data_IF_776919719020
#
_entry.id   IF_776919719020
#
_cell.length_a   1.000
_cell.length_b   1.000
_cell.length_c   1.000
_cell.angle_alpha   90.00
_cell.angle_beta   90.00
_cell.angle_gamma   90.00
#
_symmetry.space_group_name_H-M   'P 1'
#
loop_
_entity.id
_entity.type
_entity.pdbx_description
1 polymer ?
#
# COMPACT_ATOMS: atom_id res chain seq x y z
N UNK A 1 77.41 -26.66 -56.08
CA UNK A 1 76.34 -26.67 -56.84
C UNK A 1 75.43 -26.88 -55.86
N UNK A 2 74.62 -25.42 -55.59
CA UNK A 2 73.21 -25.42 -56.01
C UNK A 2 72.08 -26.56 -55.44
N UNK A 3 71.60 -25.81 -54.29
CA UNK A 3 70.96 -24.62 -54.28
C UNK A 3 69.74 -24.09 -53.08
N UNK A 4 69.35 -22.90 -52.92
CA UNK A 4 68.99 -22.55 -51.62
C UNK A 4 67.62 -22.09 -51.52
N UNK A 5 66.50 -21.88 -50.56
CA UNK A 5 66.34 -22.12 -49.35
C UNK A 5 64.63 -21.84 -48.94
N UNK A 6 63.71 -21.94 -47.42
CA UNK A 6 62.67 -21.48 -47.19
C UNK A 6 61.94 -22.60 -47.01
N UNK A 7 61.20 -22.63 -45.60
CA UNK A 7 59.92 -22.25 -45.14
C UNK A 7 60.28 -22.15 -43.40
N UNK A 8 60.28 -20.95 -43.17
CA UNK A 8 60.00 -20.18 -41.91
C UNK A 8 58.63 -20.79 -40.53
N UNK A 9 58.89 -20.98 -39.69
CA UNK A 9 58.08 -20.40 -38.44
C UNK A 9 57.13 -21.52 -37.92
N UNK A 10 56.75 -22.05 -37.12
CA UNK A 10 57.01 -20.90 -35.62
C UNK A 10 56.75 -21.87 -34.57
N UNK A 11 56.77 -21.32 -33.04
CA UNK A 11 57.30 -21.88 -31.83
C UNK A 11 55.86 -22.49 -31.37
N UNK A 12 56.57 -23.32 -30.15
CA UNK A 12 55.50 -23.50 -28.80
C UNK A 12 54.27 -22.62 -28.44
N UNK A 13 53.49 -22.58 -27.27
CA UNK A 13 53.26 -24.12 -26.57
C UNK A 13 51.93 -24.27 -26.08
N UNK A 14 51.50 -25.55 -25.31
CA UNK A 14 50.48 -25.56 -24.34
C UNK A 14 49.19 -25.08 -24.21
N UNK A 15 48.12 -25.80 -24.72
CA UNK A 15 46.87 -24.83 -24.76
C UNK A 15 45.97 -25.76 -23.52
N UNK A 16 45.75 -24.88 -22.33
CA UNK A 16 44.63 -25.34 -21.11
C UNK A 16 43.69 -26.59 -21.97
N UNK A 17 43.21 -27.82 -21.30
CA UNK A 17 41.62 -28.84 -21.45
C UNK A 17 40.82 -27.55 -20.69
N UNK A 18 39.99 -27.09 -21.08
CA UNK A 18 38.88 -26.73 -20.12
C UNK A 18 37.80 -28.16 -20.04
N UNK A 19 38.04 -28.53 -18.44
CA UNK A 19 36.95 -29.26 -17.98
C UNK A 19 35.98 -28.75 -17.27
N UNK A 20 34.81 -27.87 -18.15
CA UNK A 20 33.76 -27.10 -17.07
C UNK A 20 32.32 -27.26 -18.67
N UNK A 21 31.96 -27.64 -19.03
CA UNK A 21 31.08 -27.63 -19.67
C UNK A 21 29.89 -28.42 -19.86
N UNK A 22 29.59 -29.03 -18.59
CA UNK A 22 28.65 -30.21 -18.94
C UNK A 22 27.43 -30.21 -18.20
N UNK A 23 27.45 -28.51 -17.35
CA UNK A 23 26.03 -28.88 -16.54
C UNK A 23 25.14 -27.57 -17.26
N UNK A 24 25.19 -27.30 -18.17
CA UNK A 24 24.39 -25.96 -19.02
C UNK A 24 23.30 -26.77 -19.75
N UNK A 25 23.28 -27.61 -20.44
CA UNK A 25 22.20 -28.53 -21.39
C UNK A 25 21.61 -29.16 -20.19
N UNK A 26 21.65 -29.25 -19.22
CA UNK A 26 20.53 -30.18 -18.25
C UNK A 26 19.67 -29.55 -17.52
N UNK A 27 20.25 -28.43 -17.20
CA UNK A 27 19.25 -27.48 -16.67
C UNK A 27 18.29 -26.86 -17.71
N UNK A 28 18.58 -26.80 -18.89
CA UNK A 28 17.77 -26.19 -19.83
C UNK A 28 16.87 -27.36 -20.16
N UNK A 29 17.22 -28.34 -20.33
CA UNK A 29 16.16 -29.64 -20.54
C UNK A 29 15.55 -30.27 -19.43
N UNK A 30 15.59 -30.15 -18.23
CA UNK A 30 14.90 -29.85 -16.84
C UNK A 30 14.21 -28.93 -17.00
N UNK A 31 14.36 -27.94 -17.36
CA UNK A 31 13.08 -26.59 -17.51
C UNK A 31 12.02 -26.58 -18.61
N UNK A 32 12.78 -27.35 -20.00
CA UNK A 32 11.49 -27.83 -20.49
C UNK A 32 10.44 -28.58 -19.94
N UNK A 33 11.22 -29.71 -19.02
CA UNK A 33 10.09 -30.52 -18.55
C UNK A 33 9.18 -30.14 -16.90
N UNK A 34 9.04 -29.12 -17.36
CA UNK A 34 8.74 -27.99 -15.88
C UNK A 34 8.95 -28.18 -14.52
N UNK A 35 10.14 -28.75 -13.96
CA UNK A 35 10.91 -29.17 -13.09
C UNK A 35 12.11 -27.79 -12.59
N UNK A 36 12.22 -27.08 -13.70
CA UNK A 36 13.02 -26.15 -12.89
C UNK A 36 12.29 -25.06 -12.79
N UNK A 37 12.64 -24.08 -11.40
CA UNK A 37 12.33 -23.34 -10.55
C UNK A 37 12.39 -22.25 -11.63
N UNK A 38 10.80 -21.74 -12.21
CA UNK A 38 10.93 -20.58 -13.22
C UNK A 38 11.54 -19.63 -12.15
N UNK A 39 12.34 -18.80 -12.62
CA UNK A 39 12.45 -17.45 -11.84
C UNK A 39 11.17 -16.39 -11.60
N UNK A 40 11.23 -16.02 -10.26
CA UNK A 40 10.00 -15.29 -10.51
C UNK A 40 10.20 -14.13 -11.09
N UNK A 41 8.95 -14.08 -11.92
CA UNK A 41 8.71 -12.85 -12.70
C UNK A 41 9.43 -11.35 -12.20
N UNK A 42 8.99 -11.43 -10.10
CA UNK A 42 9.07 -10.31 -9.80
C UNK A 42 10.82 -9.68 -9.95
N UNK A 43 11.02 -11.07 -9.33
CA UNK A 43 12.85 -10.81 -9.71
C UNK A 43 13.63 -10.84 -10.90
N UNK A 44 13.04 -11.11 -12.03
CA UNK A 44 13.25 -10.66 -13.34
C UNK A 44 13.09 -9.55 -13.94
N UNK A 45 11.93 -8.96 -13.46
CA UNK A 45 11.66 -6.96 -13.24
C UNK A 45 12.63 -6.56 -12.57
N UNK A 46 12.65 -6.91 -11.39
CA UNK A 46 13.40 -5.81 -10.30
C UNK A 46 14.65 -5.91 -10.94
N UNK A 47 15.43 -7.06 -11.33
CA UNK A 47 17.09 -6.85 -11.95
C UNK A 47 16.63 -6.06 -13.60
N UNK A 48 15.93 -6.44 -13.97
CA UNK A 48 15.81 -5.40 -15.07
C UNK A 48 15.56 -4.04 -14.74
N UNK A 49 15.06 -3.51 -14.03
CA UNK A 49 15.02 -2.20 -13.34
C UNK A 49 15.78 -1.36 -12.96
N UNK A 50 16.75 -2.64 -12.33
CA UNK A 50 18.36 -2.34 -11.71
C UNK A 50 19.49 -2.04 -12.47
N UNK A 51 19.38 -3.01 -13.67
CA UNK A 51 20.15 -2.71 -14.86
C UNK A 51 20.00 -2.04 -15.50
N UNK A 52 18.86 -1.31 -15.96
CA UNK A 52 18.63 -0.85 -16.97
C UNK A 52 18.87 0.79 -17.21
N UNK A 53 19.85 1.51 -17.80
CA UNK A 53 20.61 2.67 -17.85
C UNK A 53 19.57 2.98 -19.29
N UNK A 54 18.64 2.58 -19.62
CA UNK A 54 18.06 2.61 -21.21
C UNK A 54 17.14 4.64 -21.00
N UNK A 55 17.38 5.03 -21.97
CA UNK A 55 16.22 6.04 -21.77
C UNK A 55 15.00 5.72 -22.12
N UNK A 56 14.59 4.39 -22.34
CA UNK A 56 13.02 4.24 -22.17
C UNK A 56 12.06 4.41 -21.36
N UNK A 57 12.70 4.38 -20.33
CA UNK A 57 12.06 4.78 -18.75
C UNK A 57 12.81 5.88 -17.67
N UNK A 58 12.15 6.99 -17.67
CA UNK A 58 12.55 7.90 -16.77
C UNK A 58 13.42 7.44 -15.31
N UNK A 59 14.29 7.91 -14.65
CA UNK A 59 13.81 7.65 -13.26
C UNK A 59 13.11 7.89 -11.97
N UNK A 60 11.83 8.34 -12.58
CA UNK A 60 10.76 8.33 -11.85
C UNK A 60 10.25 7.45 -12.16
N UNK A 61 9.58 7.11 -13.35
CA UNK A 61 8.94 5.81 -14.20
C UNK A 61 9.38 4.42 -13.18
N UNK A 62 10.91 4.27 -13.16
CA UNK A 62 11.82 3.28 -12.12
C UNK A 62 11.01 2.91 -11.05
N UNK A 63 10.98 3.96 -10.25
CA UNK A 63 11.24 4.19 -9.01
C UNK A 63 9.54 3.72 -8.49
N UNK A 64 8.61 4.31 -9.36
CA UNK A 64 7.60 4.18 -9.21
C UNK A 64 6.95 2.56 -9.50
N UNK A 65 7.63 1.54 -11.02
CA UNK A 65 7.69 0.62 -10.89
C UNK A 65 8.18 -0.47 -9.86
N UNK A 66 9.02 0.00 -9.32
CA UNK A 66 10.24 -0.86 -8.03
C UNK A 66 8.71 -0.42 -6.34
N UNK A 67 8.14 0.49 -6.35
CA UNK A 67 7.42 0.89 -5.37
C UNK A 67 5.80 -0.11 -5.57
N UNK A 68 5.50 -0.58 -7.39
CA UNK A 68 4.39 -0.94 -7.38
C UNK A 68 5.05 -2.56 -6.74
N UNK A 69 5.72 -3.10 -7.31
CA UNK A 69 6.33 -4.50 -7.20
C UNK A 69 6.42 -4.87 -5.38
N UNK A 70 7.01 -3.87 -5.38
CA UNK A 70 6.72 -3.89 -3.29
C UNK A 70 5.39 -3.66 -2.85
N UNK A 71 4.65 -2.95 -3.45
CA UNK A 71 3.45 -2.79 -3.06
C UNK A 71 2.68 -4.09 -3.19
N UNK A 72 2.95 -5.35 -3.82
CA UNK A 72 2.38 -6.14 -4.20
C UNK A 72 2.83 -7.55 -2.83
N UNK A 73 3.77 -6.77 -2.27
CA UNK A 73 4.09 -7.88 -0.94
C UNK A 73 3.54 -7.45 0.15
N UNK A 74 3.46 -6.10 0.10
CA UNK A 74 2.69 -6.40 1.70
C UNK A 74 1.58 -6.61 2.34
N UNK A 75 1.43 -6.42 3.34
CA UNK A 75 0.28 -6.85 4.19
C UNK A 75 -0.64 -5.32 5.02
N UNK A 76 -1.65 -6.12 5.20
CA UNK A 76 -2.41 -4.58 6.42
C UNK A 76 -1.52 -3.96 7.27
N UNK A 77 -0.78 -5.08 8.08
CA UNK A 77 -0.17 -5.13 9.49
C UNK A 77 1.15 -4.46 8.96
N UNK A 78 1.72 -4.18 7.54
CA UNK A 78 3.03 -3.45 7.30
C UNK A 78 2.67 -2.20 7.06
N UNK A 79 1.35 -1.56 6.80
CA UNK A 79 1.07 -0.14 6.91
C UNK A 79 -0.22 0.17 7.46
N UNK A 80 -0.75 -0.58 8.52
CA UNK A 80 -1.67 0.06 9.31
C UNK A 80 -1.02 1.13 10.79
N UNK A 81 -1.85 1.94 10.87
CA UNK A 81 -1.21 3.04 12.06
C UNK A 81 -1.32 2.07 13.44
N UNK A 82 -0.36 1.95 13.73
CA UNK A 82 -0.39 1.32 15.11
C UNK A 82 -1.58 1.26 16.47
N UNK A 83 -1.99 0.31 16.83
CA UNK A 83 -3.16 0.99 18.32
C UNK A 83 -2.49 1.94 19.08
N UNK A 84 -1.65 2.00 19.33
CA UNK A 84 -1.59 3.06 20.14
C UNK A 84 -1.60 4.70 19.82
N UNK A 85 -1.12 4.34 18.35
CA UNK A 85 -1.41 5.82 18.11
C UNK A 85 -2.75 6.07 16.91
N UNK A 86 -3.69 5.24 17.27
CA UNK A 86 -4.84 5.64 16.94
C UNK A 86 -5.55 6.74 17.87
N UNK A 87 -5.62 8.03 16.84
CA UNK A 87 -6.98 8.77 17.63
C UNK A 87 -8.29 8.59 17.32
N UNK A 88 -9.18 8.30 17.92
CA UNK A 88 -10.51 8.23 18.35
C UNK A 88 -11.28 8.26 19.28
N UNK A 89 -12.33 7.84 19.27
CA UNK A 89 -13.34 8.07 20.43
C UNK A 89 -14.41 7.29 20.75
N UNK A 90 -14.67 7.87 22.37
CA UNK A 90 -15.53 6.84 22.54
C UNK A 90 -17.21 7.24 22.06
N UNK A 91 -18.30 6.43 21.84
CA UNK A 91 -19.50 6.32 21.51
C UNK A 91 -20.64 7.50 22.89
N UNK A 92 -19.92 7.62 23.69
CA UNK A 92 -20.73 7.94 24.64
C UNK A 92 -19.74 10.09 25.00
N UNK A 93 -18.76 9.93 24.18
CA UNK A 93 -18.77 11.59 24.10
C UNK A 93 -19.69 12.92 23.60
N UNK A 94 -19.35 13.73 24.62
CA UNK A 94 -20.51 15.21 23.61
C UNK A 94 -19.90 15.15 22.05
N UNK A 95 -20.78 16.24 21.29
CA UNK A 95 -20.47 17.04 20.05
C UNK A 95 -19.29 17.84 20.24
N UNK A 96 -19.89 18.91 21.32
CA UNK A 96 -18.29 19.25 21.53
C UNK A 96 -17.02 18.95 22.04
N UNK A 97 -17.13 17.97 22.69
CA UNK A 97 -15.37 16.94 22.30
C UNK A 97 -15.08 16.53 21.46
N UNK A 98 -15.83 15.75 20.63
CA UNK A 98 -15.41 15.12 19.28
C UNK A 98 -14.87 16.10 18.44
N UNK A 99 -15.75 17.83 18.32
CA UNK A 99 -15.16 19.28 17.63
C UNK A 99 -13.53 19.36 18.21
N UNK A 100 -13.74 19.37 19.46
CA UNK A 100 -12.37 19.60 20.11
C UNK A 100 -10.69 18.42 19.15
N UNK A 101 -11.73 17.12 19.20
CA UNK A 101 -10.76 16.05 18.55
C UNK A 101 -10.54 16.34 16.89
N UNK A 102 -11.84 16.79 16.22
CA UNK A 102 -11.64 17.10 14.93
C UNK A 102 -10.22 18.38 14.73
N UNK A 103 -10.58 18.78 15.36
CA UNK A 103 -9.57 20.21 15.56
C UNK A 103 -8.24 20.03 15.92
N UNK A 104 -8.24 19.24 16.97
CA UNK A 104 -6.35 18.46 17.17
C UNK A 104 -5.88 17.35 16.24
N UNK A 105 -7.26 16.55 15.62
CA UNK A 105 -6.74 15.86 14.49
C UNK A 105 -6.33 16.33 13.14
N UNK A 106 -5.04 16.07 12.53
CA UNK A 106 -5.27 16.31 11.21
C UNK A 106 -5.54 15.36 9.99
N UNK A 107 -7.16 14.90 10.80
CA UNK A 107 -7.86 13.76 9.76
C UNK A 107 -9.27 13.86 9.45
N UNK A 108 -9.77 13.87 8.65
CA UNK A 108 -10.95 13.78 8.46
C UNK A 108 -12.01 12.60 9.11
N UNK A 109 -11.90 11.45 9.55
CA UNK A 109 -12.44 10.86 9.92
C UNK A 109 -11.74 10.42 11.26
N UNK A 110 -12.51 10.12 11.86
CA UNK A 110 -12.19 9.70 13.64
C UNK A 110 -13.11 8.28 13.61
N UNK A 111 -12.22 7.09 14.42
CA UNK A 111 -13.03 5.71 14.46
C UNK A 111 -13.81 6.19 15.90
N UNK A 112 -15.33 5.73 16.10
CA UNK A 112 -16.07 5.49 17.21
C UNK A 112 -15.76 4.49 17.77
N UNK A 113 -15.92 4.30 19.19
CA UNK A 113 -15.73 2.82 19.89
C UNK A 113 -16.34 2.91 21.31
N UNK A 114 -16.92 1.49 21.64
CA UNK A 114 -17.56 1.69 23.03
C UNK A 114 -16.65 1.00 23.57
N UNK A 115 -15.99 1.48 25.05
CA UNK A 115 -15.46 0.93 26.25
C UNK A 115 -14.11 0.54 25.66
N UNK A 116 -13.74 0.21 24.32
CA UNK A 116 -12.65 -0.27 24.32
C UNK A 116 -12.67 -0.34 22.76
N UNK A 117 -11.62 -0.11 22.02
CA UNK A 117 -11.15 -0.31 21.07
C UNK A 117 -11.14 -1.39 19.95
N UNK A 118 -11.53 -2.53 20.57
CA UNK A 118 -11.64 -3.73 20.23
C UNK A 118 -13.89 -3.96 19.91
N UNK A 119 -13.81 -2.64 20.51
CA UNK A 119 -15.67 -2.90 20.19
C UNK A 119 -16.01 -1.55 18.97
N UNK A 120 -15.43 -1.47 17.70
CA UNK A 120 -15.36 -0.64 17.20
C UNK A 120 -17.23 -0.44 16.61
N UNK A 121 -17.67 0.73 16.61
CA UNK A 121 -19.31 0.93 16.46
C UNK A 121 -19.18 1.54 15.16
N UNK A 122 -17.86 2.08 14.15
CA UNK A 122 -17.95 2.47 13.33
C UNK A 122 -16.65 3.90 13.05
N UNK A 123 -16.94 5.35 12.06
CA UNK A 123 -16.10 6.30 12.30
C UNK A 123 -17.36 7.70 11.68
N UNK A 124 -16.99 8.62 12.42
CA UNK A 124 -17.50 10.07 12.22
C UNK A 124 -16.97 10.60 11.24
N UNK A 125 -17.14 11.28 9.97
CA UNK A 125 -16.92 12.07 9.05
C UNK A 125 -16.85 13.58 9.30
N UNK A 126 -15.49 14.47 9.41
CA UNK A 126 -16.37 15.76 9.61
C UNK A 126 -17.37 16.27 9.19
N UNK A 127 -17.43 15.99 7.74
CA UNK A 127 -18.92 16.69 6.40
C UNK A 127 -20.04 16.16 7.37
N UNK A 128 -19.92 14.91 7.86
CA UNK A 128 -21.39 14.46 8.45
C UNK A 128 -21.63 15.38 10.11
N UNK A 129 -20.49 15.52 10.40
CA UNK A 129 -20.92 16.35 11.71
C UNK A 129 -21.07 18.01 11.24
N UNK A 130 -20.56 18.22 10.20
CA UNK A 130 -21.16 19.75 9.69
C UNK A 130 -22.45 19.79 9.24
N UNK A 131 -22.62 18.55 8.29
CA UNK A 131 -23.86 18.75 7.98
C UNK A 131 -24.92 18.49 9.06
N UNK A 132 -24.71 17.80 10.32
CA UNK A 132 -25.80 17.77 11.11
C UNK A 132 -25.92 18.90 12.00
N UNK A 133 -24.56 19.79 12.71
CA UNK A 133 -24.49 20.88 13.11
C UNK A 133 -25.46 22.26 12.02
N UNK A 134 -25.49 21.95 10.95
CA UNK A 134 -25.88 23.08 10.19
C UNK A 134 -27.64 22.65 9.73
N UNK A 135 -27.51 21.38 10.27
CA UNK A 135 -29.28 21.02 9.86
C UNK A 135 -29.64 21.15 11.21
N UNK A 136 -29.25 21.19 12.73
CA UNK A 136 -29.70 21.85 13.51
C UNK A 136 -30.07 23.05 14.09
N UNK A 137 -28.89 23.75 13.82
CA UNK A 137 -28.94 25.69 13.29
C UNK A 137 -30.30 26.13 12.58
N UNK A 138 -30.30 25.27 11.49
CA UNK A 138 -31.47 25.81 10.00
C UNK A 138 -33.06 25.56 10.51
N UNK A 139 -33.23 24.52 11.61
CA UNK A 139 -34.77 23.92 12.19
C UNK A 139 -35.16 25.40 12.74
N UNK A 140 -34.18 26.74 13.04
CA UNK A 140 -35.31 27.94 13.19
C UNK A 140 -35.97 28.64 12.08
N UNK A 141 -35.78 27.91 10.55
CA UNK A 141 -36.59 28.78 9.76
C UNK A 141 -36.50 29.82 9.47
N UNK A 142 -35.30 30.59 9.55
CA UNK A 142 -35.25 32.10 9.20
C UNK A 142 -34.16 32.49 8.06
N UNK A 143 -33.88 31.37 7.03
CA UNK A 143 -32.58 31.69 6.87
C UNK A 143 -31.03 31.70 6.83
N UNK A 144 -30.96 32.13 8.16
CA UNK A 144 -29.65 32.29 8.65
C UNK A 144 -29.45 31.49 9.81
N UNK A 145 -28.07 30.86 9.46
CA UNK A 145 -27.78 29.80 11.03
C UNK A 145 -27.64 30.13 11.72
N UNK A 146 -28.04 29.79 13.18
CA UNK A 146 -28.27 29.97 14.62
C UNK A 146 -27.38 28.90 14.85
N UNK A 147 -26.24 28.99 15.34
CA UNK A 147 -25.38 27.94 15.97
C UNK A 147 -25.91 27.84 17.57
N UNK A 148 -26.28 28.91 18.05
CA UNK A 148 -26.41 29.53 19.57
C UNK A 148 -28.06 28.16 19.55
N UNK A 149 -29.03 27.33 18.82
CA UNK A 149 -29.67 26.72 19.23
C UNK A 149 -28.87 25.12 19.26
N UNK A 150 -28.05 24.80 18.43
CA UNK A 150 -27.18 23.93 18.58
C UNK A 150 -26.91 23.04 19.90
N UNK A 151 -27.44 21.81 19.79
CA UNK A 151 -27.22 21.22 21.13
C UNK A 151 -25.75 20.43 21.12
N UNK A 152 -24.88 20.50 21.79
CA UNK A 152 -23.41 19.67 21.60
C UNK A 152 -22.98 19.18 22.36
N UNK A 153 -23.81 19.11 23.55
CA UNK A 153 -24.29 17.89 24.33
C UNK A 153 -24.58 16.96 24.40
N UNK A 154 -25.20 16.66 23.53
CA UNK A 154 -25.32 15.47 22.59
C UNK A 154 -24.30 14.90 22.69
N UNK A 155 -24.53 13.47 22.81
CA UNK A 155 -23.88 12.59 22.48
C UNK A 155 -23.47 11.81 20.99
N UNK A 156 -22.12 11.36 20.67
CA UNK A 156 -22.27 10.76 19.52
C UNK A 156 -23.51 9.75 19.08
N UNK A 157 -23.60 9.24 19.95
CA UNK A 157 -24.08 7.81 19.56
C UNK A 157 -25.20 8.24 19.42
N UNK A 158 -25.95 9.60 19.64
CA UNK A 158 -27.67 9.98 19.72
C UNK A 158 -27.74 11.02 18.44
N UNK A 159 -27.01 10.95 17.41
CA UNK A 159 -27.03 12.11 16.84
C UNK A 159 -27.00 11.15 15.28
N UNK A 160 -26.72 10.10 15.01
CA UNK A 160 -26.76 8.83 14.02
C UNK A 160 -26.10 9.70 12.86
N UNK A 161 -24.44 9.98 12.98
CA UNK A 161 -24.12 10.33 12.06
C UNK A 161 -22.71 8.86 12.09
N UNK A 162 -22.64 8.28 12.54
CA UNK A 162 -21.74 7.32 12.34
C UNK A 162 -21.62 6.09 11.25
N UNK A 163 -20.88 6.53 10.33
CA UNK A 163 -21.00 5.64 9.11
C UNK A 163 -20.34 3.81 9.93
N UNK A 164 -20.47 3.20 9.24
CA UNK A 164 -19.77 1.71 8.80
C UNK A 164 -18.35 1.87 8.54
N UNK A 165 -17.42 1.06 9.35
CA UNK A 165 -15.88 0.85 8.95
C UNK A 165 -15.90 -0.64 7.95
N UNK A 166 -14.88 -0.75 7.36
CA UNK A 166 -14.46 -2.06 6.99
C UNK A 166 -13.24 -2.62 8.04
N UNK A 167 -14.20 -3.87 8.53
CA UNK A 167 -13.12 -5.09 8.61
C UNK A 167 -11.95 -5.85 7.99
N UNK A 168 -10.68 -6.04 8.32
CA UNK A 168 -10.34 -6.74 7.52
C UNK A 168 -8.74 -7.10 8.51
N UNK A 169 -8.62 -8.51 8.49
CA UNK A 169 -7.30 -9.27 9.01
C UNK A 169 -5.86 -8.64 8.95
N UNK A 170 -4.84 -8.55 9.33
CA UNK A 170 -3.67 -7.57 9.46
C UNK A 170 -2.78 -8.89 8.50
N UNK A 171 -3.15 -9.50 7.92
CA UNK A 171 -2.10 -10.97 7.37
C UNK A 171 -3.33 -10.48 5.77
N UNK A 172 -4.17 -9.65 5.50
CA UNK A 172 -4.84 -9.75 4.01
C UNK A 172 -3.66 -8.80 3.44
N UNK A 173 -3.57 -9.32 2.19
CA UNK A 173 -2.27 -8.38 1.18
C UNK A 173 -3.37 -6.92 1.17
N UNK A 174 -2.38 -5.85 0.72
CA UNK A 174 -3.22 -4.30 0.85
C UNK A 174 -3.51 -4.03 -0.77
N UNK A 175 -3.32 -4.79 -1.75
CA UNK A 175 -4.32 -5.42 -2.67
C UNK A 175 -5.65 -5.26 -2.98
N UNK A 176 -5.63 -6.63 -1.68
CA UNK A 176 -7.25 -7.14 -1.85
C UNK A 176 -7.97 -6.00 -0.91
N UNK A 177 -7.36 -5.30 0.23
CA UNK A 177 -8.05 -3.99 0.75
C UNK A 177 -8.23 -3.09 -0.12
N UNK A 178 -7.14 -2.61 -0.88
CA UNK A 178 -7.27 -1.57 -2.20
C UNK A 178 -8.36 -1.52 -3.12
N UNK A 179 -8.75 -3.18 -3.32
CA UNK A 179 -9.35 -3.30 -4.20
C UNK A 179 -10.75 -3.27 -3.31
N UNK A 180 -11.13 -3.69 -2.00
CA UNK A 180 -12.19 -4.15 -1.03
C UNK A 180 -12.63 -2.29 -0.94
N UNK A 181 -11.58 -1.94 -0.59
CA UNK A 181 -12.13 -0.09 -0.36
C UNK A 181 -12.55 0.51 -1.86
N UNK A 182 -11.86 0.28 -3.04
CA UNK A 182 -12.35 1.28 -4.24
C UNK A 182 -13.73 0.49 -4.20
N UNK A 183 -14.13 -0.98 -4.03
CA UNK A 183 -15.61 -1.63 -4.34
C UNK A 183 -16.20 -0.75 -3.70
N UNK A 184 -16.67 -0.93 -2.25
CA UNK A 184 -17.29 -0.45 -0.98
C UNK A 184 -16.97 0.88 -0.81
N UNK A 185 -16.19 1.82 -1.95
CA UNK A 185 -15.80 3.12 -1.28
C UNK A 185 -15.96 3.93 0.17
N UNK A 186 -15.38 2.89 0.65
CA UNK A 186 -14.82 2.77 2.22
C UNK A 186 -13.18 3.60 2.00
N UNK A 187 -12.87 4.89 3.28
CA UNK A 187 -11.86 5.08 3.25
C UNK A 187 -11.08 5.17 4.83
N UNK A 188 -11.66 3.90 5.22
CA UNK A 188 -10.96 3.74 6.61
C UNK A 188 -11.82 2.26 6.85
N UNK A 189 -10.11 1.14 6.87
CA UNK A 189 -11.09 -0.20 7.51
C UNK A 189 -9.88 -0.58 8.44
#
# INVERSE_FOLDING_TARGET
>A
MSNAPIAENEADPEEARPADEEVSWFERLLATFGLGEEPDLRVLIEDALARSKSDALSGQERTMLRRILRFGTLTVEDVMVPRADIIAVDDTVTVDELMRVFRQAEHSRVPVYRQTLDDPRGMVHIRDLMSWITTEAEAGGNGSLDLGKVDLKRTVASINITREILYVPDSMSVLDLLLKMQTTRLHLA
#
